data_IF_277389695227
#
_entry.id   IF_277389695227
#
_cell.length_a   1.000
_cell.length_b   1.000
_cell.length_c   1.000
_cell.angle_alpha   90.00
_cell.angle_beta   90.00
_cell.angle_gamma   90.00
#
_symmetry.space_group_name_H-M   'P 1'
#
loop_
_entity.id
_entity.type
_entity.pdbx_description
1 polymer ?
#
# COMPACT_ATOMS: atom_id res chain seq x y z
N UNK A 1 -8.45 -2.14 18.62
CA UNK A 1 -8.18 -3.55 17.47
C UNK A 1 -6.51 -3.39 16.98
N UNK A 2 -6.08 -4.85 17.26
CA UNK A 2 -4.87 -4.98 17.07
C UNK A 2 -4.91 -5.37 15.49
N UNK A 3 -3.74 -4.39 14.87
CA UNK A 3 -3.52 -4.24 13.57
C UNK A 3 -2.21 -5.25 13.06
N UNK A 4 -2.72 -6.50 13.22
CA UNK A 4 -1.68 -7.79 12.83
C UNK A 4 -2.49 -8.49 12.11
N UNK A 5 -2.13 -9.33 10.61
CA UNK A 5 -2.53 -9.75 10.22
C UNK A 5 -2.76 -11.48 10.43
N UNK A 6 -2.23 -11.71 11.62
CA UNK A 6 -2.27 -12.51 12.65
C UNK A 6 -3.68 -12.40 13.90
N UNK A 7 -4.11 -11.87 13.56
CA UNK A 7 -5.26 -12.00 14.84
C UNK A 7 -4.51 -11.85 15.93
N UNK A 8 -3.21 -11.70 16.47
CA UNK A 8 -2.71 -11.68 17.59
C UNK A 8 -2.49 -10.69 18.37
N UNK A 9 -2.67 -10.21 19.42
CA UNK A 9 -2.76 -9.17 20.18
C UNK A 9 -1.18 -8.05 20.11
N UNK A 10 -0.08 -8.88 20.06
CA UNK A 10 1.09 -8.37 20.01
C UNK A 10 1.82 -8.69 18.36
N UNK A 11 2.15 -7.67 17.36
CA UNK A 11 2.47 -7.71 16.09
C UNK A 11 4.08 -8.05 15.63
N UNK A 12 3.96 -8.91 15.97
CA UNK A 12 5.93 -9.09 15.80
C UNK A 12 6.07 -10.87 15.44
N UNK A 13 7.04 -11.36 15.18
CA UNK A 13 7.38 -12.66 14.63
C UNK A 13 7.10 -13.78 15.64
N UNK A 14 6.98 -14.65 14.94
CA UNK A 14 6.36 -16.05 15.52
C UNK A 14 6.71 -16.41 16.36
N UNK A 15 7.92 -16.47 16.84
CA UNK A 15 8.90 -17.04 17.92
C UNK A 15 8.51 -16.07 19.01
N UNK A 16 8.25 -14.74 19.38
CA UNK A 16 8.15 -14.19 20.16
C UNK A 16 6.54 -15.02 20.42
N UNK A 17 5.92 -14.57 19.48
CA UNK A 17 4.60 -14.93 19.80
C UNK A 17 4.10 -16.49 20.77
N UNK A 18 5.09 -17.24 20.14
CA UNK A 18 5.00 -18.68 21.14
C UNK A 18 5.43 -18.60 22.36
N UNK A 19 6.55 -18.07 22.72
CA UNK A 19 6.67 -18.08 24.18
C UNK A 19 6.05 -16.92 24.73
N UNK A 20 5.63 -15.90 24.36
CA UNK A 20 4.16 -15.02 24.97
C UNK A 20 2.51 -16.01 24.62
N UNK A 21 2.65 -17.17 24.31
CA UNK A 21 1.72 -18.15 24.23
C UNK A 21 1.76 -19.19 25.43
N UNK A 22 3.64 -19.60 25.31
CA UNK A 22 3.28 -20.41 26.74
C UNK A 22 3.33 -20.09 27.63
N UNK A 23 3.87 -18.79 28.06
CA UNK A 23 4.16 -18.04 28.92
C UNK A 23 2.24 -17.94 29.74
N UNK A 24 1.58 -17.43 28.79
CA UNK A 24 0.22 -17.60 29.07
C UNK A 24 -0.35 -18.28 29.97
N UNK A 25 -0.36 -19.38 28.75
CA UNK A 25 -1.48 -20.68 28.81
C UNK A 25 -0.82 -22.01 29.99
N UNK A 26 0.43 -21.74 30.23
CA UNK A 26 0.95 -22.40 31.48
C UNK A 26 1.14 -22.03 32.97
N UNK A 27 0.91 -20.18 32.04
CA UNK A 27 0.68 -19.71 33.64
C UNK A 27 2.04 -19.17 34.45
N UNK A 28 3.20 -19.67 34.16
CA UNK A 28 4.69 -19.91 34.61
C UNK A 28 5.15 -18.96 33.98
N UNK A 29 6.19 -18.59 34.30
CA UNK A 29 6.91 -17.76 33.91
C UNK A 29 8.50 -17.42 35.01
N UNK A 30 9.60 -16.92 34.93
CA UNK A 30 10.78 -17.51 36.05
C UNK A 30 10.27 -16.25 36.88
N UNK A 31 10.25 -14.99 36.65
CA UNK A 31 9.58 -13.93 37.81
C UNK A 31 8.58 -14.32 38.95
N UNK A 32 7.73 -15.97 38.54
CA UNK A 32 6.45 -16.05 38.86
C UNK A 32 5.49 -14.97 38.44
N UNK A 33 5.18 -13.89 37.78
CA UNK A 33 4.40 -13.12 37.46
C UNK A 33 3.17 -14.00 36.41
N UNK A 34 2.27 -14.03 36.82
CA UNK A 34 1.19 -14.68 35.71
C UNK A 34 0.82 -13.73 34.35
N UNK A 35 0.96 -14.17 33.13
CA UNK A 35 0.34 -13.39 32.02
C UNK A 35 -0.80 -13.51 31.87
N UNK A 36 -1.12 -12.87 30.83
CA UNK A 36 -2.59 -12.72 30.23
C UNK A 36 -2.20 -11.84 28.98
N UNK A 37 -2.89 -12.21 27.88
CA UNK A 37 -3.40 -11.47 26.60
C UNK A 37 -4.53 -10.16 26.78
N UNK A 38 -5.49 -10.19 27.65
CA UNK A 38 -6.56 -10.01 28.15
C UNK A 38 -5.89 -8.87 29.36
N UNK A 39 -6.62 -7.58 28.88
CA UNK A 39 -6.20 -6.26 29.44
C UNK A 39 -7.30 -6.29 30.73
N UNK A 40 -8.25 -7.00 30.91
CA UNK A 40 -9.59 -6.90 31.95
C UNK A 40 -9.50 -8.27 32.99
N UNK A 41 -8.35 -9.00 32.92
CA UNK A 41 -8.33 -10.30 33.42
C UNK A 41 -7.79 -9.88 34.43
N UNK A 42 -8.75 -10.31 36.06
CA UNK A 42 -8.01 -9.77 37.39
C UNK A 42 -7.24 -11.08 37.66
N UNK A 43 -6.12 -10.35 38.58
CA UNK A 43 -4.97 -11.02 38.95
C UNK A 43 -3.96 -11.96 37.81
N UNK A 44 -3.99 -10.74 36.39
CA UNK A 44 -2.79 -10.98 35.98
C UNK A 44 -2.24 -9.90 35.25
N UNK A 45 -1.24 -10.44 34.71
CA UNK A 45 -0.48 -9.15 34.35
C UNK A 45 -0.45 -9.38 32.34
N UNK A 46 -0.90 -7.78 31.49
CA UNK A 46 -0.88 -8.11 30.67
C UNK A 46 0.64 -8.28 29.91
N UNK A 47 0.80 -8.89 28.80
CA UNK A 47 1.83 -9.01 28.52
C UNK A 47 2.21 -7.57 27.45
N UNK A 48 3.86 -8.02 27.74
CA UNK A 48 4.61 -6.39 26.91
C UNK A 48 5.56 -7.08 26.63
N UNK A 49 6.18 -6.58 25.55
CA UNK A 49 7.40 -6.97 24.67
C UNK A 49 8.25 -5.94 24.99
N UNK A 50 8.72 -4.37 25.79
CA UNK A 50 8.84 -3.47 25.68
C UNK A 50 9.12 -3.87 27.47
N UNK A 51 8.16 -4.00 28.03
CA UNK A 51 8.71 -3.40 29.36
C UNK A 51 9.27 -4.08 29.85
N UNK A 52 10.50 -4.03 30.89
CA UNK A 52 11.77 -5.27 31.31
C UNK A 52 11.43 -6.32 31.91
N UNK A 53 10.48 -6.33 32.66
CA UNK A 53 10.08 -7.69 33.91
C UNK A 53 9.19 -8.29 32.97
N UNK A 54 8.88 -7.88 31.74
CA UNK A 54 8.26 -9.24 31.18
C UNK A 54 9.31 -9.69 29.93
N UNK A 55 9.76 -8.65 29.14
CA UNK A 55 11.53 -8.98 28.48
C UNK A 55 12.03 -10.31 29.10
N UNK A 56 12.54 -9.73 30.82
CA UNK A 56 13.47 -11.12 31.04
C UNK A 56 12.31 -12.34 31.30
N UNK A 57 11.42 -12.14 31.60
CA UNK A 57 10.70 -13.60 31.90
C UNK A 57 10.59 -14.30 30.30
N UNK A 58 10.33 -13.32 29.03
CA UNK A 58 9.95 -13.84 28.04
C UNK A 58 11.57 -14.39 27.35
N UNK A 59 12.60 -13.84 27.36
CA UNK A 59 14.11 -14.53 27.47
C UNK A 59 13.93 -15.40 28.13
N UNK A 60 13.72 -15.71 29.22
CA UNK A 60 13.99 -17.27 30.08
C UNK A 60 13.24 -17.98 29.29
N UNK A 61 12.04 -17.63 28.64
CA UNK A 61 11.16 -18.94 28.08
C UNK A 61 11.37 -19.10 26.99
N UNK A 62 12.15 -18.35 25.92
CA UNK A 62 12.81 -18.50 24.40
C UNK A 62 14.30 -19.45 25.05
N UNK A 63 14.95 -19.53 26.01
CA UNK A 63 15.91 -20.20 26.44
C UNK A 63 15.30 -21.79 27.22
N UNK A 64 14.23 -22.36 27.75
CA UNK A 64 13.79 -23.74 27.90
C UNK A 64 13.20 -23.67 26.14
N UNK A 65 12.12 -23.04 25.34
CA UNK A 65 12.19 -23.64 24.09
C UNK A 65 13.39 -23.84 23.00
N UNK A 66 14.21 -23.55 23.19
CA UNK A 66 15.50 -23.55 23.02
C UNK A 66 16.14 -25.22 23.54
N UNK A 67 16.12 -25.69 24.52
CA UNK A 67 16.69 -26.55 25.36
C UNK A 67 15.63 -27.79 24.71
N UNK A 68 14.43 -27.46 24.81
CA UNK A 68 13.29 -28.70 24.54
C UNK A 68 13.25 -28.90 22.25
N UNK A 69 14.51 -27.78 22.26
CA UNK A 69 14.21 -27.83 20.86
C UNK A 69 12.72 -28.06 20.43
N UNK A 70 11.93 -27.19 20.72
CA UNK A 70 10.60 -26.99 20.47
C UNK A 70 10.07 -26.88 19.29
N UNK A 71 9.50 -27.27 18.46
CA UNK A 71 8.95 -26.47 16.97
C UNK A 71 7.01 -26.35 17.19
N UNK A 72 6.41 -25.17 17.06
CA UNK A 72 4.90 -25.12 17.40
C UNK A 72 4.68 -25.98 16.17
N UNK A 73 3.56 -26.82 16.95
CA UNK A 73 2.42 -27.49 16.01
C UNK A 73 1.95 -26.95 14.57
N UNK A 74 1.52 -25.92 14.56
CA UNK A 74 0.84 -25.13 13.66
C UNK A 74 2.26 -24.71 12.45
N UNK A 75 3.53 -24.95 12.59
CA UNK A 75 4.36 -24.52 11.40
C UNK A 75 5.32 -26.17 11.41
N UNK A 76 5.16 -26.54 11.97
CA UNK A 76 5.88 -28.02 11.53
C UNK A 76 6.35 -28.84 10.59
N UNK A 77 5.53 -28.21 9.54
CA UNK A 77 5.70 -28.64 7.99
C UNK A 77 6.38 -27.68 7.44
N UNK A 78 6.83 -26.50 7.74
CA UNK A 78 7.65 -25.47 7.65
C UNK A 78 9.23 -25.09 7.99
N UNK A 79 9.04 -25.66 9.42
CA UNK A 79 10.16 -25.57 10.19
C UNK A 79 10.47 -26.77 11.00
N UNK A 80 12.16 -27.21 10.90
CA UNK A 80 12.92 -27.92 11.54
C UNK A 80 13.25 -27.95 12.65
N UNK A 81 13.73 -28.29 14.24
CA UNK A 81 14.40 -27.75 15.35
C UNK A 81 15.35 -27.50 14.80
N UNK A 82 16.07 -27.55 14.13
CA UNK A 82 17.46 -26.65 14.37
C UNK A 82 17.02 -25.62 14.21
N UNK A 83 16.38 -25.10 12.67
CA UNK A 83 15.84 -24.03 12.41
C UNK A 83 14.97 -22.96 13.58
N UNK A 84 14.36 -23.86 14.11
CA UNK A 84 13.87 -22.76 15.26
C UNK A 84 14.23 -22.88 16.45
N UNK A 85 15.10 -23.17 16.98
CA UNK A 85 16.71 -23.36 17.90
C UNK A 85 17.48 -22.19 17.34
N UNK A 86 17.93 -21.93 16.29
CA UNK A 86 18.15 -20.78 15.36
C UNK A 86 17.62 -19.30 15.54
N UNK A 87 16.39 -19.65 15.41
CA UNK A 87 15.44 -18.36 15.05
C UNK A 87 15.00 -17.88 17.06
N UNK A 88 15.22 -18.80 17.93
CA UNK A 88 15.37 -18.20 19.30
C UNK A 88 16.43 -17.74 19.62
N UNK A 89 17.29 -17.84 19.39
CA UNK A 89 18.69 -17.97 19.33
C UNK A 89 18.84 -15.69 19.33
N UNK A 90 18.56 -16.54 17.84
CA UNK A 90 18.51 -14.94 16.89
C UNK A 90 17.89 -13.85 17.94
N UNK A 91 16.26 -14.02 18.31
CA UNK A 91 15.39 -13.52 18.87
C UNK A 91 15.74 -12.81 20.65
N UNK A 92 16.82 -13.96 20.85
CA UNK A 92 17.58 -13.37 22.27
C UNK A 92 18.80 -12.97 22.34
N UNK A 93 19.45 -12.67 21.10
CA UNK A 93 20.44 -11.60 20.67
C UNK A 93 19.99 -10.59 20.37
N UNK A 94 18.86 -10.11 19.60
CA UNK A 94 17.98 -9.06 19.37
C UNK A 94 17.87 -8.32 20.72
N UNK A 95 16.95 -9.29 21.93
CA UNK A 95 16.66 -8.60 23.16
C UNK A 95 17.60 -7.72 23.87
N UNK A 96 19.07 -8.62 23.70
CA UNK A 96 19.89 -8.28 24.33
C UNK A 96 20.86 -7.13 23.51
N UNK A 97 20.59 -6.93 22.53
CA UNK A 97 20.99 -5.32 21.76
C UNK A 97 20.28 -4.39 21.95
N UNK A 98 18.37 -4.67 22.32
CA UNK A 98 18.02 -3.46 21.79
C UNK A 98 17.24 -3.25 23.29
N UNK A 99 17.05 -4.14 24.15
CA UNK A 99 16.40 -4.14 25.38
C UNK A 99 14.83 -4.57 25.36
N UNK A 100 14.62 -4.67 24.19
CA UNK A 100 12.74 -5.12 23.89
C UNK A 100 12.90 -6.46 22.97
N UNK A 101 12.08 -7.14 22.78
CA UNK A 101 11.28 -8.68 22.28
C UNK A 101 10.83 -7.34 20.86
N UNK A 102 10.01 -6.42 21.05
CA UNK A 102 9.68 -5.68 19.47
C UNK A 102 10.22 -6.33 18.37
N UNK A 103 10.41 -7.23 18.09
CA UNK A 103 10.92 -8.00 16.53
C UNK A 103 9.73 -7.56 15.62
N UNK A 104 9.88 -6.33 14.38
CA UNK A 104 9.04 -6.03 13.51
C UNK A 104 9.02 -7.32 11.89
N UNK A 105 7.94 -7.25 11.68
CA UNK A 105 7.98 -7.77 10.69
C UNK A 105 8.52 -7.19 8.94
N UNK A 106 9.13 -6.18 8.73
CA UNK A 106 8.72 -5.25 7.92
C UNK A 106 9.94 -4.70 7.59
N UNK A 107 10.65 -3.76 6.93
CA UNK A 107 11.12 -3.21 6.33
C UNK A 107 12.42 -2.28 7.46
N UNK A 108 11.79 -2.26 8.64
CA UNK A 108 11.98 -1.65 10.10
C UNK A 108 11.85 -2.40 11.38
N UNK A 109 12.62 -2.05 12.34
CA UNK A 109 12.69 -2.47 13.43
C UNK A 109 12.78 -1.08 14.28
N UNK A 110 11.92 -1.94 15.29
CA UNK A 110 12.48 -0.76 16.75
C UNK A 110 13.60 -1.02 16.83
N UNK A 111 14.24 0.22 17.09
CA UNK A 111 15.61 0.38 17.42
C UNK A 111 15.77 0.64 19.13
N UNK A 112 15.08 1.66 19.76
CA UNK A 112 14.59 2.89 20.57
C UNK A 112 13.66 2.66 20.68
N UNK A 113 13.05 2.60 22.30
CA UNK A 113 11.65 3.04 22.97
C UNK A 113 12.42 3.65 24.15
N UNK A 114 11.84 4.83 24.14
CA UNK A 114 12.01 6.09 25.34
C UNK A 114 10.73 6.03 26.33
N UNK A 115 9.60 5.23 26.83
CA UNK A 115 8.53 5.96 27.49
C UNK A 115 8.34 7.00 28.30
N UNK A 116 9.68 7.37 28.99
CA UNK A 116 9.92 8.60 29.55
C UNK A 116 9.78 9.68 28.96
N UNK A 117 10.40 10.07 27.79
CA UNK A 117 10.50 10.65 27.15
C UNK A 117 9.45 11.03 25.41
N UNK A 118 8.57 9.85 25.62
CA UNK A 118 7.51 9.92 24.85
C UNK A 118 8.05 9.52 23.44
N UNK A 119 9.60 8.74 23.37
CA UNK A 119 10.20 8.25 21.81
C UNK A 119 10.35 7.34 21.34
N UNK A 120 10.63 6.83 20.38
CA UNK A 120 10.39 5.74 19.18
C UNK A 120 11.53 5.99 18.02
N UNK A 121 12.58 5.62 17.96
CA UNK A 121 13.74 5.11 16.80
C UNK A 121 13.24 4.02 16.18
N UNK A 122 12.67 4.40 14.37
CA UNK A 122 12.40 3.03 13.75
C UNK A 122 14.44 2.67 13.13
N UNK A 123 14.98 1.69 12.65
CA UNK A 123 15.77 1.71 11.54
C UNK A 123 15.83 1.01 10.54
N UNK A 124 15.79 1.18 9.20
CA UNK A 124 15.94 0.07 8.69
C UNK A 124 16.64 -1.07 8.36
N UNK A 125 16.24 -2.04 8.37
CA UNK A 125 16.96 -3.41 8.21
C UNK A 125 17.84 -3.55 7.10
N UNK A 126 19.15 -3.42 7.49
CA UNK A 126 20.19 -3.88 6.57
C UNK A 126 21.26 -4.84 6.28
N UNK A 127 20.51 -5.54 7.01
CA UNK A 127 20.96 -6.81 7.04
C UNK A 127 21.14 -7.41 5.22
N UNK A 128 22.15 -7.79 4.42
CA UNK A 128 22.26 -8.40 3.69
C UNK A 128 21.10 -9.49 3.12
N UNK A 129 20.91 -10.35 4.19
CA UNK A 129 19.66 -11.50 3.93
C UNK A 129 18.22 -10.80 4.07
N UNK A 130 17.81 -8.98 3.92
CA UNK A 130 16.96 -8.65 3.75
C UNK A 130 16.53 -9.01 2.36
N UNK A 131 15.37 -9.24 1.96
CA UNK A 131 15.11 -9.28 0.42
C UNK A 131 14.77 -8.67 -0.35
N UNK A 132 14.23 -6.92 0.28
CA UNK A 132 13.64 -5.76 -0.25
C UNK A 132 14.72 -4.95 -0.35
N UNK A 133 14.91 -4.09 -1.40
CA UNK A 133 15.90 -2.67 -1.57
C UNK A 133 14.35 -1.78 -0.59
N UNK A 134 15.01 -0.67 -0.66
CA UNK A 134 14.08 0.33 -0.41
C UNK A 134 13.39 0.55 -1.79
N UNK A 135 13.74 0.91 -2.91
CA UNK A 135 13.16 0.86 -4.13
C UNK A 135 12.33 -0.17 -4.60
N UNK A 136 12.26 -1.24 -4.13
CA UNK A 136 11.72 -2.47 -4.52
C UNK A 136 10.34 -2.33 -4.77
N UNK A 137 9.64 -1.97 -3.61
CA UNK A 137 8.46 -1.68 -3.79
C UNK A 137 7.35 -0.69 -4.69
N UNK A 138 8.25 0.26 -4.71
CA UNK A 138 8.28 1.46 -5.69
C UNK A 138 7.92 0.82 -7.21
N UNK A 139 8.80 0.24 -7.33
CA UNK A 139 9.61 -0.49 -8.77
C UNK A 139 8.24 -1.34 -9.05
N UNK A 140 8.28 -2.30 -8.31
CA UNK A 140 7.27 -3.24 -8.08
C UNK A 140 5.57 -3.33 -8.37
N UNK A 141 5.14 -1.96 -7.77
CA UNK A 141 4.12 -1.16 -8.08
C UNK A 141 3.58 -0.12 -8.89
N UNK A 142 5.14 0.28 -9.50
CA UNK A 142 4.97 1.53 -10.35
C UNK A 142 4.31 1.31 -11.64
N UNK A 143 3.22 1.95 -11.83
CA UNK A 143 2.55 2.33 -12.41
C UNK A 143 1.82 3.21 -13.72
N UNK A 144 2.73 3.53 -14.95
CA UNK A 144 1.97 4.98 -15.35
C UNK A 144 0.60 5.07 -15.54
N UNK A 145 0.11 6.18 -15.14
CA UNK A 145 -1.05 6.94 -15.14
C UNK A 145 -1.40 8.02 -16.16
N UNK A 146 -2.15 7.53 -16.47
CA UNK A 146 -2.82 8.46 -17.54
C UNK A 146 -3.60 9.99 -17.06
N UNK A 147 -3.58 10.99 -17.97
CA UNK A 147 -4.26 12.60 -17.52
C UNK A 147 -4.53 13.16 -18.22
N UNK A 148 -6.09 13.86 -18.78
CA UNK A 148 -6.64 14.58 -19.45
C UNK A 148 -6.60 15.81 -18.41
N UNK A 149 -5.56 16.64 -18.82
CA UNK A 149 -5.38 17.85 -17.74
C UNK A 149 -6.56 18.83 -18.10
N UNK A 150 -6.48 19.15 -19.87
CA UNK A 150 -7.54 20.17 -20.44
C UNK A 150 -7.81 19.75 -21.31
N UNK A 151 -9.47 19.80 -21.34
CA UNK A 151 -9.84 20.36 -22.88
C UNK A 151 -10.07 21.56 -23.50
N UNK A 152 -9.60 22.00 -24.16
CA UNK A 152 -10.21 23.27 -24.85
C UNK A 152 -11.18 23.17 -25.91
N UNK A 153 -12.78 23.75 -25.88
CA UNK A 153 -13.36 23.91 -26.26
C UNK A 153 -13.70 24.76 -27.18
N UNK A 154 -14.28 25.27 -27.80
CA UNK A 154 -14.63 26.86 -28.65
C UNK A 154 -15.84 26.99 -27.65
N UNK A 155 -15.70 28.14 -27.10
CA UNK A 155 -17.36 29.09 -27.10
C UNK A 155 -18.39 29.18 -27.30
N UNK A 156 -17.58 28.94 -28.81
CA UNK A 156 -19.46 29.15 -29.95
C UNK A 156 -18.81 28.05 -30.87
N UNK A 157 -20.23 27.60 -30.61
CA UNK A 157 -20.61 25.98 -31.43
C UNK A 157 -21.85 25.70 -32.09
N UNK A 158 -21.75 26.52 -33.37
CA UNK A 158 -22.77 26.29 -33.97
C UNK A 158 -23.30 24.92 -34.39
N UNK A 159 -24.26 24.43 -34.21
CA UNK A 159 -24.47 23.03 -34.84
C UNK A 159 -24.66 22.85 -36.29
N UNK A 160 -24.16 21.95 -36.92
CA UNK A 160 -24.35 21.55 -38.37
C UNK A 160 -22.75 21.93 -38.40
N UNK A 161 -22.07 23.01 -38.08
CA UNK A 161 -20.51 22.65 -37.55
C UNK A 161 -19.35 22.04 -37.35
N UNK A 162 -18.31 22.13 -37.91
CA UNK A 162 -17.43 21.11 -37.51
C UNK A 162 -16.72 22.00 -35.84
N UNK A 163 -16.61 21.21 -34.97
CA UNK A 163 -15.98 21.49 -33.92
C UNK A 163 -14.70 21.38 -33.50
N UNK A 164 -13.97 21.67 -33.53
CA UNK A 164 -12.21 21.67 -33.34
C UNK A 164 -12.09 21.63 -31.58
N UNK A 165 -11.35 20.40 -31.17
CA UNK A 165 -11.21 20.59 -29.50
C UNK A 165 -10.05 20.10 -29.43
N UNK A 166 -8.84 20.65 -28.43
CA UNK A 166 -7.73 20.11 -28.09
C UNK A 166 -7.69 19.71 -26.77
N UNK A 167 -7.18 18.63 -26.94
CA UNK A 167 -6.99 17.67 -25.52
C UNK A 167 -5.08 17.83 -25.17
N UNK A 168 -5.01 18.26 -24.02
CA UNK A 168 -3.71 18.16 -23.55
C UNK A 168 -3.72 16.92 -22.25
N UNK A 169 -2.79 16.13 -22.39
CA UNK A 169 -2.62 14.55 -22.30
C UNK A 169 -1.15 14.70 -21.28
N UNK A 170 -0.91 14.41 -20.37
CA UNK A 170 -0.15 13.68 -19.60
C UNK A 170 0.10 12.03 -18.74
N UNK A 171 1.38 12.01 -18.45
CA UNK A 171 1.40 10.92 -18.20
C UNK A 171 2.08 10.62 -17.06
N UNK A 172 2.09 10.00 -15.90
CA UNK A 172 2.96 9.79 -14.34
C UNK A 172 3.16 8.73 -13.81
N UNK A 173 4.11 8.43 -13.32
CA UNK A 173 4.60 6.96 -12.90
C UNK A 173 4.27 6.93 -11.33
N UNK A 174 2.97 6.64 -10.87
CA UNK A 174 3.01 6.22 -10.07
C UNK A 174 4.03 5.94 -9.26
N UNK A 175 4.37 5.62 -7.70
CA UNK A 175 4.18 7.10 -6.96
C UNK A 175 4.76 8.24 -7.41
N UNK A 176 5.30 8.43 -8.24
CA UNK A 176 6.36 9.73 -8.63
C UNK A 176 5.42 10.66 -9.01
N UNK A 177 5.19 11.95 -8.66
CA UNK A 177 4.36 12.98 -8.96
C UNK A 177 5.06 13.64 -10.53
N UNK A 178 6.24 13.67 -10.90
CA UNK A 178 6.38 14.21 -12.08
C UNK A 178 5.51 13.63 -13.07
N UNK A 179 5.12 14.75 -14.17
CA UNK A 179 4.02 14.94 -14.94
C UNK A 179 4.77 14.87 -16.27
N UNK A 180 4.89 13.82 -17.11
CA UNK A 180 5.13 14.30 -18.53
C UNK A 180 4.22 14.43 -19.68
N UNK A 181 4.46 15.09 -20.76
CA UNK A 181 3.39 15.10 -21.83
C UNK A 181 3.28 13.41 -22.44
N UNK A 182 2.17 13.28 -22.76
CA UNK A 182 2.10 11.71 -22.88
C UNK A 182 2.32 11.18 -24.47
N UNK A 183 3.55 10.68 -24.01
CA UNK A 183 4.64 10.30 -25.59
C UNK A 183 4.20 9.73 -26.86
N UNK A 184 2.61 8.75 -26.09
CA UNK A 184 1.72 7.78 -27.36
C UNK A 184 0.42 7.41 -26.20
N UNK A 185 -0.20 6.58 -27.25
CA UNK A 185 -2.12 6.42 -26.65
C UNK A 185 -2.66 7.11 -27.24
N UNK A 186 -3.98 6.33 -27.26
CA UNK A 186 -4.60 6.16 -28.17
C UNK A 186 -5.87 7.42 -27.16
N UNK A 187 -6.40 9.00 -27.86
CA UNK A 187 -7.28 9.53 -27.28
C UNK A 187 -8.37 9.68 -27.76
N UNK A 188 -9.96 9.71 -27.37
CA UNK A 188 -10.70 10.01 -28.24
C UNK A 188 -11.40 10.87 -27.01
N UNK A 189 -12.79 11.40 -28.19
CA UNK A 189 -13.53 12.40 -27.53
C UNK A 189 -15.12 11.79 -27.84
N UNK A 190 -15.67 11.33 -26.93
CA UNK A 190 -17.26 10.61 -26.85
C UNK A 190 -18.21 11.86 -26.48
N UNK A 191 -19.38 12.13 -27.38
CA UNK A 191 -20.32 12.69 -27.38
C UNK A 191 -21.01 12.02 -26.66
N UNK A 192 -22.33 12.56 -25.72
CA UNK A 192 -23.16 11.88 -24.79
C UNK A 192 -24.51 12.40 -25.66
N UNK A 193 -25.26 12.17 -26.06
CA UNK A 193 -26.60 12.89 -26.44
C UNK A 193 -27.28 11.64 -25.49
N UNK A 194 -29.50 12.01 -25.90
CA UNK A 194 -30.15 11.38 -26.09
C UNK A 194 -30.29 10.07 -27.28
N UNK A 195 -30.17 10.32 -27.98
CA UNK A 195 -29.63 9.52 -29.43
C UNK A 195 -28.44 8.39 -29.19
N UNK A 196 -27.62 8.53 -27.87
CA UNK A 196 -26.62 7.56 -28.01
C UNK A 196 -25.15 8.11 -27.73
N UNK A 197 -24.31 7.51 -28.13
CA UNK A 197 -22.90 7.60 -27.48
C UNK A 197 -22.18 8.03 -29.17
N UNK A 198 -21.34 9.01 -29.47
CA UNK A 198 -20.63 9.03 -30.52
C UNK A 198 -19.06 9.28 -30.07
N UNK A 199 -18.69 8.56 -30.45
CA UNK A 199 -17.15 8.84 -30.17
C UNK A 199 -15.91 8.84 -31.42
N UNK A 200 -15.16 9.95 -31.19
CA UNK A 200 -14.28 10.34 -32.37
C UNK A 200 -13.07 10.15 -32.05
N UNK A 201 -12.12 9.70 -32.56
CA UNK A 201 -10.68 9.76 -32.43
C UNK A 201 -9.90 11.25 -33.10
N UNK A 202 -8.87 11.29 -31.86
CA UNK A 202 -8.34 12.31 -31.68
C UNK A 202 -6.09 12.08 -32.46
N UNK A 203 -6.23 13.34 -33.01
CA UNK A 203 -4.96 12.92 -34.10
C UNK A 203 -4.31 13.56 -33.12
N UNK A 204 -2.76 13.05 -32.70
CA UNK A 204 -2.38 13.33 -32.46
C UNK A 204 -0.97 14.49 -33.10
N UNK A 205 -0.81 15.51 -32.48
CA UNK A 205 -0.37 16.69 -32.73
C UNK A 205 1.10 16.76 -32.67
N UNK A 206 1.63 16.53 -31.18
CA UNK A 206 2.62 16.35 -30.69
C UNK A 206 2.68 15.64 -29.17
N UNK A 207 3.75 15.55 -28.67
CA UNK A 207 3.69 14.49 -27.20
C UNK A 207 2.67 15.44 -26.05
N UNK A 208 1.82 15.16 -25.40
CA UNK A 208 0.87 15.31 -24.62
C UNK A 208 -0.31 16.24 -25.35
N UNK A 209 -0.75 16.62 -26.76
CA UNK A 209 -1.26 17.36 -27.23
C UNK A 209 -2.52 16.59 -28.53
N UNK A 210 -3.41 16.35 -28.63
CA UNK A 210 -4.07 15.81 -29.65
C UNK A 210 -5.38 16.98 -29.76
N UNK A 211 -5.91 16.48 -31.06
CA UNK A 211 -6.85 17.58 -31.41
C UNK A 211 -7.57 16.29 -32.01
N UNK A 212 -9.37 16.77 -31.46
CA UNK A 212 -10.46 15.80 -32.10
C UNK A 212 -11.32 17.12 -32.80
N UNK A 213 -11.87 16.15 -34.17
CA UNK A 213 -13.47 17.40 -34.43
C UNK A 213 -14.46 16.54 -34.54
N UNK A 214 -15.15 17.07 -34.08
CA UNK A 214 -16.67 16.70 -34.31
C UNK A 214 -16.80 17.05 -34.96
N UNK A 215 -17.62 16.37 -36.35
CA UNK A 215 -18.23 16.78 -37.56
C UNK A 215 -19.38 17.41 -37.39
N UNK A 216 -19.82 18.06 -38.20
CA UNK A 216 -21.33 19.12 -38.27
C UNK A 216 -21.98 18.19 -38.39
N UNK A 217 -21.88 17.31 -39.00
CA UNK A 217 -23.08 15.95 -39.20
C UNK A 217 -23.26 15.65 -38.17
N UNK A 218 -22.67 15.47 -36.46
CA UNK A 218 -23.20 15.10 -35.43
C UNK A 218 -23.88 15.99 -34.46
N UNK A 219 -23.90 17.20 -34.73
CA UNK A 219 -24.47 17.92 -33.72
C UNK A 219 -26.06 19.07 -34.61
N UNK A 220 -25.63 18.15 -35.91
CA UNK A 220 -26.96 19.10 -37.04
C UNK A 220 -28.54 18.55 -36.55
N UNK A 221 -28.54 17.50 -35.63
CA UNK A 221 -29.86 17.33 -35.34
C UNK A 221 -30.09 17.49 -34.17
N UNK A 222 -28.83 18.06 -33.44
CA UNK A 222 -28.98 18.11 -32.10
C UNK A 222 -30.20 19.61 -31.68
N UNK A 223 -30.53 19.59 -30.73
CA UNK A 223 -31.31 20.56 -30.32
C UNK A 223 -30.26 22.11 -29.97
N UNK A 224 -30.45 23.21 -29.33
CA UNK A 224 -29.58 23.91 -28.85
C UNK A 224 -29.48 23.55 -26.88
N UNK A 225 -28.10 23.34 -26.30
CA UNK A 225 -28.41 22.89 -25.19
C UNK A 225 -27.01 22.69 -24.73
N UNK A 226 -26.72 21.83 -23.33
CA UNK A 226 -25.47 21.54 -22.82
C UNK A 226 -25.22 20.13 -23.56
N UNK A 227 -24.50 19.56 -24.23
CA UNK A 227 -24.04 17.96 -24.54
C UNK A 227 -22.93 17.73 -23.14
N UNK A 228 -22.79 16.77 -22.76
CA UNK A 228 -21.59 15.93 -22.27
C UNK A 228 -20.65 15.43 -23.34
N UNK A 229 -19.36 16.22 -23.01
CA UNK A 229 -18.24 15.57 -23.73
C UNK A 229 -17.69 14.43 -22.69
N UNK A 230 -16.76 13.42 -23.58
CA UNK A 230 -15.92 12.57 -22.91
C UNK A 230 -14.45 12.83 -22.79
N UNK A 231 -13.65 13.06 -22.79
CA UNK A 231 -12.19 12.92 -23.11
C UNK A 231 -11.76 11.86 -22.44
N UNK A 232 -11.14 10.79 -23.62
CA UNK A 232 -10.94 9.35 -22.78
C UNK A 232 -9.41 9.23 -23.44
N UNK A 233 -8.17 8.91 -22.64
CA UNK A 233 -7.18 8.98 -22.78
C UNK A 233 -5.95 7.37 -22.46
N UNK A 234 -6.05 6.30 -23.49
CA UNK A 234 -5.58 4.94 -22.99
C UNK A 234 -4.33 4.68 -23.68
N UNK A 235 -3.18 3.71 -23.24
CA UNK A 235 -1.90 3.29 -23.46
C UNK A 235 -1.80 2.15 -22.54
N UNK A 236 -1.76 1.08 -23.35
CA UNK A 236 -1.90 -0.26 -22.83
C UNK A 236 -0.47 -0.11 -21.94
N UNK A 237 -1.10 -1.01 -20.58
CA UNK A 237 -0.73 -0.80 -19.18
C UNK A 237 -0.45 -0.01 -18.12
N UNK A 238 -1.16 1.33 -18.71
CA UNK A 238 -1.37 2.46 -17.54
C UNK A 238 -2.83 2.20 -16.83
N UNK A 239 -2.74 3.04 -16.19
CA UNK A 239 -4.22 3.56 -16.03
C UNK A 239 -4.81 3.81 -16.66
N UNK A 240 -5.69 4.49 -17.27
CA UNK A 240 -6.25 5.16 -18.61
C UNK A 240 -7.12 6.52 -17.90
N UNK A 241 -7.51 7.59 -18.46
CA UNK A 241 -8.04 8.97 -18.34
C UNK A 241 -9.75 9.01 -18.47
N UNK A 242 -9.98 9.46 -18.41
CA UNK A 242 -11.44 9.99 -18.26
C UNK A 242 -12.00 11.32 -17.85
N UNK A 243 -12.24 12.82 -18.72
CA UNK A 243 -12.12 13.62 -18.29
C UNK A 243 -13.85 14.11 -18.77
N UNK A 244 -14.30 14.27 -18.26
CA UNK A 244 -15.92 15.03 -18.84
C UNK A 244 -15.92 16.44 -18.70
N UNK A 245 -16.56 17.36 -19.68
CA UNK A 245 -16.40 18.53 -19.78
C UNK A 245 -17.76 18.79 -20.86
N UNK A 246 -18.45 19.78 -20.69
CA UNK A 246 -19.84 20.03 -21.22
C UNK A 246 -19.37 21.00 -22.69
N UNK A 247 -19.96 20.63 -23.78
CA UNK A 247 -20.16 21.20 -24.89
C UNK A 247 -21.45 22.17 -25.15
N UNK A 248 -21.50 23.08 -25.05
CA UNK A 248 -22.73 23.97 -25.28
C UNK A 248 -22.88 24.36 -26.91
N UNK A 249 -23.94 23.77 -27.37
CA UNK A 249 -24.51 23.98 -28.96
C UNK A 249 -25.35 25.06 -28.94
N UNK A 250 -25.51 26.02 -30.14
CA UNK A 250 -26.15 27.34 -30.37
C UNK A 250 -27.15 26.48 -31.83
#
# INVERSE_FOLDING_TARGET
MSATASHQQVGVCWEIVEALARMVTTKTSASGTVYSFSLTKEGTTQVDVIRPSCVADLKAELQKMIAEKHVPVAIKGYMTPDKAVKRYQAAIKFIDTYSHAYISNGPFYLAKVDTSANYAELRAFRDPTYPFTGEYWVKKFSTPVLSIDQMDIPVFNEKGQDIKITLTVTETIYPEDDRMPAAQGAVYLTLITDQGEQRFKAKKVKAGLYEVVIPGSATKTLEAGSYTILGNADIPGAIPAVKPENLIIF
#
